data_IF_542763369142
#
_entry.id   IF_542763369142
#
_cell.length_a   1.000
_cell.length_b   1.000
_cell.length_c   1.000
_cell.angle_alpha   90.00
_cell.angle_beta   90.00
_cell.angle_gamma   90.00
#
_symmetry.space_group_name_H-M   'P 1'
#
loop_
_entity.id
_entity.type
_entity.pdbx_description
1 polymer ?
#
# COMPACT_ATOMS: atom_id res chain seq x y z
N UNK A 1 -27.63 17.10 10.50
CA UNK A 1 -28.15 15.70 9.85
C UNK A 1 -27.12 16.00 8.80
N UNK A 2 -26.01 15.02 9.34
CA UNK A 2 -24.89 14.90 8.44
C UNK A 2 -25.23 13.84 6.98
N UNK A 3 -24.76 14.34 5.67
CA UNK A 3 -24.63 14.20 4.21
C UNK A 3 -24.61 12.50 4.21
N UNK A 4 -25.41 11.00 3.30
CA UNK A 4 -25.22 10.73 2.57
C UNK A 4 -25.90 10.82 1.16
N UNK A 5 -24.49 11.20 0.45
CA UNK A 5 -24.59 11.25 -0.66
C UNK A 5 -22.91 10.89 -1.32
N UNK A 6 -22.02 10.18 -0.49
CA UNK A 6 -20.68 10.03 -0.95
C UNK A 6 -20.73 8.66 -1.65
N UNK A 7 -21.50 7.41 -0.90
CA UNK A 7 -20.91 6.38 -0.81
C UNK A 7 -20.69 4.98 -1.75
N UNK A 8 -20.97 5.89 -3.34
CA UNK A 8 -21.50 4.80 -4.32
C UNK A 8 -20.50 4.70 -5.51
N UNK A 9 -19.36 5.41 -5.06
CA UNK A 9 -18.49 5.55 -6.34
C UNK A 9 -16.67 4.66 -5.87
N UNK A 10 -16.80 4.59 -4.36
CA UNK A 10 -15.62 3.90 -3.83
C UNK A 10 -15.53 2.63 -3.35
N UNK A 11 -16.99 1.99 -3.83
CA UNK A 11 -16.84 0.71 -3.87
C UNK A 11 -15.98 -0.28 -4.50
N UNK A 12 -16.01 0.01 -5.69
CA UNK A 12 -15.31 -1.26 -6.49
C UNK A 12 -13.88 -0.67 -6.74
N UNK A 13 -13.42 0.32 -6.10
CA UNK A 13 -11.81 0.03 -6.15
C UNK A 13 -11.60 -0.39 -4.55
N UNK A 14 -12.25 -0.53 -3.53
CA UNK A 14 -12.19 -1.11 -2.56
C UNK A 14 -12.29 -2.67 -2.55
N UNK A 15 -12.90 -2.92 -3.08
CA UNK A 15 -13.04 -4.45 -3.60
C UNK A 15 -12.28 -4.91 -4.26
N UNK A 16 -11.60 -4.40 -5.12
CA UNK A 16 -10.38 -4.82 -6.22
C UNK A 16 -8.87 -4.70 -5.02
N UNK A 17 -9.06 -3.68 -4.42
CA UNK A 17 -7.45 -3.73 -3.53
C UNK A 17 -7.57 -4.68 -2.09
N UNK A 18 -9.03 -4.87 -1.89
CA UNK A 18 -9.23 -5.74 -0.76
C UNK A 18 -8.88 -7.25 -1.31
N UNK A 19 -9.34 -8.00 -2.54
CA UNK A 19 -9.51 -8.96 -3.01
C UNK A 19 -7.85 -9.13 -3.20
N UNK A 20 -7.25 -8.44 -4.03
CA UNK A 20 -5.73 -8.28 -4.20
C UNK A 20 -4.97 -8.45 -3.49
N UNK A 21 -5.01 -7.38 -1.92
CA UNK A 21 -4.45 -8.00 -0.85
C UNK A 21 -4.70 -9.47 -0.15
N UNK A 22 -6.09 -9.88 -0.10
CA UNK A 22 -6.36 -11.58 0.40
C UNK A 22 -5.34 -12.20 -0.46
N UNK A 23 -5.74 -12.18 -1.71
CA UNK A 23 -5.41 -12.93 -2.91
C UNK A 23 -3.41 -13.07 -2.72
N UNK A 24 -3.02 -11.95 -2.27
CA UNK A 24 -1.76 -12.15 -2.20
C UNK A 24 -1.16 -12.44 -1.09
N UNK A 25 -1.58 -12.21 -0.14
CA UNK A 25 -1.23 -12.70 1.63
C UNK A 25 -2.01 -13.75 1.66
N UNK A 26 -2.95 -14.29 0.93
CA UNK A 26 -3.57 -16.00 1.10
C UNK A 26 -2.56 -16.61 0.17
N UNK A 27 -2.08 -16.31 -0.94
CA UNK A 27 -1.79 -17.45 -1.51
C UNK A 27 0.35 -17.42 -0.63
N UNK A 28 0.62 -15.85 -0.40
CA UNK A 28 1.70 -16.17 0.33
C UNK A 28 1.68 -17.29 1.67
N UNK A 29 1.18 -16.84 3.00
CA UNK A 29 0.49 -17.63 3.77
C UNK A 29 0.31 -19.01 3.37
N UNK A 30 -0.55 -19.49 2.75
CA UNK A 30 -0.24 -20.83 2.08
C UNK A 30 0.91 -21.48 1.75
N UNK A 31 1.80 -21.11 0.83
CA UNK A 31 3.18 -21.45 0.56
C UNK A 31 4.13 -21.24 1.77
N UNK A 32 3.35 -20.68 2.99
CA UNK A 32 4.43 -20.50 4.74
C UNK A 32 4.09 -22.22 4.60
N UNK A 33 2.91 -22.10 5.22
CA UNK A 33 1.93 -23.38 5.29
C UNK A 33 2.55 -24.53 5.03
N UNK A 34 2.78 -24.73 3.33
CA UNK A 34 3.33 -25.47 2.83
C UNK A 34 4.76 -26.19 2.89
N UNK A 35 5.34 -24.90 2.81
CA UNK A 35 6.80 -25.09 3.36
C UNK A 35 6.84 -25.62 4.99
N UNK A 36 6.40 -25.43 5.92
CA UNK A 36 6.40 -27.13 7.29
C UNK A 36 5.72 -27.59 7.13
N UNK A 37 5.20 -28.63 5.78
CA UNK A 37 4.91 -29.95 6.07
C UNK A 37 4.22 -30.40 6.40
N UNK A 38 2.77 -29.78 7.00
CA UNK A 38 1.76 -30.03 8.21
C UNK A 38 0.44 -29.66 7.70
N UNK A 39 -0.40 -30.37 7.16
CA UNK A 39 -1.77 -29.89 6.26
C UNK A 39 -2.27 -28.75 7.13
N UNK A 40 -2.44 -29.03 8.72
CA UNK A 40 -2.83 -28.09 9.26
C UNK A 40 -1.99 -27.02 9.70
N UNK A 41 -0.95 -26.30 9.44
CA UNK A 41 -0.07 -24.91 9.44
C UNK A 41 -0.13 -24.76 7.75
N UNK A 42 -1.27 -25.32 6.84
CA UNK A 42 -1.47 -25.04 5.78
C UNK A 42 -2.75 -23.96 5.67
N UNK A 43 -3.72 -24.31 6.53
CA UNK A 43 -5.03 -23.79 6.72
C UNK A 43 -4.69 -22.76 7.70
N UNK A 44 -4.00 -23.13 8.83
CA UNK A 44 -3.97 -21.56 9.67
C UNK A 44 -2.97 -20.38 9.03
N UNK A 45 -2.05 -21.11 8.90
CA UNK A 45 -1.14 -19.55 7.79
C UNK A 45 -1.57 -19.10 6.51
N UNK A 46 -2.43 -19.59 5.82
CA UNK A 46 -3.31 -19.26 4.57
C UNK A 46 -4.93 -18.71 5.14
N UNK A 47 -5.17 -18.94 6.13
CA UNK A 47 -6.48 -18.46 6.78
C UNK A 47 -5.98 -16.95 7.31
N UNK A 48 -4.70 -16.86 8.26
CA UNK A 48 -4.09 -15.61 8.72
C UNK A 48 -3.78 -14.87 7.56
N UNK A 49 -2.95 -15.35 6.57
CA UNK A 49 -2.66 -14.64 5.16
C UNK A 49 -3.86 -13.98 4.82
N UNK A 50 -4.89 -15.10 4.61
CA UNK A 50 -6.05 -14.06 3.76
C UNK A 50 -6.70 -13.38 4.86
N UNK A 51 -6.61 -13.39 6.55
CA UNK A 51 -7.59 -12.61 7.16
C UNK A 51 -6.68 -11.12 7.10
N UNK A 52 -5.28 -11.13 7.60
CA UNK A 52 -4.46 -10.04 6.91
C UNK A 52 -4.16 -8.98 5.70
N UNK A 53 -4.71 -10.05 4.73
CA UNK A 53 -5.08 -9.21 3.43
C UNK A 53 -5.84 -8.39 3.13
N UNK A 54 -6.82 -9.11 4.11
CA UNK A 54 -8.38 -8.38 3.69
C UNK A 54 -8.86 -7.00 5.01
N UNK A 55 -7.55 -7.31 6.13
CA UNK A 55 -7.56 -6.14 6.91
C UNK A 55 -6.98 -4.83 6.25
N UNK A 56 -5.60 -5.26 5.52
CA UNK A 56 -5.00 -4.11 4.98
C UNK A 56 -5.69 -3.53 3.57
N UNK A 57 -6.36 -4.42 3.01
CA UNK A 57 -7.16 -4.03 1.65
C UNK A 57 -8.53 -3.11 2.65
N UNK A 58 -8.97 -3.17 3.31
CA UNK A 58 -9.94 -2.54 4.19
C UNK A 58 -9.36 -1.11 4.97
N UNK A 59 -7.93 -1.28 4.79
CA UNK A 59 -7.21 0.22 4.94
C UNK A 59 -7.70 1.12 4.17
N UNK A 60 -7.45 0.66 2.99
CA UNK A 60 -7.96 1.58 1.50
C UNK A 60 -6.03 1.52 0.92
N UNK A 61 -5.49 1.20 1.54
CA UNK A 61 -3.85 1.55 1.85
C UNK A 61 -3.22 0.95 0.05
N UNK A 62 -3.46 1.09 -1.03
CA UNK A 62 -3.39 0.51 -2.13
C UNK A 62 -2.03 0.72 -2.11
N UNK A 63 -0.81 2.36 -2.29
CA UNK A 63 0.00 3.04 -2.58
C UNK A 63 1.13 2.31 -0.82
N UNK A 64 0.59 2.39 0.18
CA UNK A 64 1.19 1.58 0.99
C UNK A 64 1.78 0.44 0.90
N UNK A 65 0.71 -0.73 0.45
CA UNK A 65 0.53 -1.98 0.28
C UNK A 65 1.50 -2.28 -0.86
N UNK A 66 1.72 -1.79 -1.91
CA UNK A 66 2.36 -1.79 -3.06
C UNK A 66 4.01 -1.36 -2.74
N UNK A 67 4.08 -0.13 -1.86
CA UNK A 67 5.23 0.24 -1.46
C UNK A 67 6.21 -0.80 -0.47
N UNK A 68 5.13 -1.62 0.87
CA UNK A 68 6.16 -2.47 1.45
C UNK A 68 6.40 -3.69 0.71
N UNK A 69 5.03 -4.24 -0.44
CA UNK A 69 5.70 -5.33 -1.30
C UNK A 69 6.81 -5.19 -2.24
N UNK A 70 6.77 -3.76 -2.51
CA UNK A 70 8.13 -4.04 -3.59
C UNK A 70 9.01 -3.56 -2.61
N UNK A 71 9.10 -2.82 -1.66
CA UNK A 71 10.40 -3.12 -0.41
C UNK A 71 10.81 -4.33 -0.42
N UNK A 72 10.07 -5.21 0.29
CA UNK A 72 10.11 -6.58 0.51
C UNK A 72 10.52 -7.39 -0.58
N UNK A 73 10.42 -7.14 -1.53
CA UNK A 73 11.12 -7.89 -2.68
C UNK A 73 12.63 -7.33 -3.40
N UNK A 74 12.64 -5.84 -3.58
CA UNK A 74 14.11 -5.02 -3.58
C UNK A 74 14.76 -5.66 -1.86
N UNK A 75 14.26 -5.58 -0.82
CA UNK A 75 15.31 -5.66 0.43
C UNK A 75 15.83 -7.48 0.16
N UNK A 76 15.01 -8.26 0.08
CA UNK A 76 14.82 -9.99 0.10
C UNK A 76 15.94 -9.82 -0.91
N UNK A 77 15.51 -9.57 -2.49
CA UNK A 77 16.43 -9.76 -4.09
C UNK A 77 17.92 -9.12 -3.80
N UNK A 78 18.16 -7.99 -3.02
CA UNK A 78 19.22 -7.34 -2.63
C UNK A 78 19.99 -8.49 -1.64
N UNK A 79 19.54 -9.12 -0.58
CA UNK A 79 20.10 -9.69 0.61
C UNK A 79 20.37 -11.37 -0.36
N UNK A 80 19.64 -11.38 -1.08
CA UNK A 80 19.44 -12.99 -1.90
C UNK A 80 21.37 -12.46 -2.55
N UNK A 81 21.46 -11.45 -3.86
CA UNK A 81 22.46 -11.07 -4.06
C UNK A 81 23.66 -10.90 -3.53
N UNK A 82 23.93 -10.43 -2.13
CA UNK A 82 24.78 -9.80 -1.68
C UNK A 82 25.43 -11.25 -0.02
N UNK A 83 24.22 -11.80 0.43
CA UNK A 83 24.27 -12.90 1.29
C UNK A 83 23.92 -14.02 1.11
N UNK A 84 23.43 -14.38 -0.21
CA UNK A 84 23.00 -15.79 -0.07
C UNK A 84 21.49 -16.00 0.36
N UNK A 85 20.81 -17.20 0.74
CA UNK A 85 19.41 -17.44 0.45
C UNK A 85 19.39 -16.95 2.38
N UNK A 86 20.43 -17.64 3.19
CA UNK A 86 19.85 -16.90 4.49
C UNK A 86 19.56 -16.06 4.73
N UNK A 87 20.23 -14.83 4.25
CA UNK A 87 19.75 -13.54 4.31
C UNK A 87 18.73 -13.20 3.88
N UNK A 88 18.11 -13.78 2.90
CA UNK A 88 16.61 -13.37 2.30
C UNK A 88 15.87 -12.98 3.09
N UNK A 89 15.16 -13.55 3.83
CA UNK A 89 14.23 -13.27 5.17
C UNK A 89 14.40 -12.36 6.14
N UNK A 90 15.50 -11.77 5.99
CA UNK A 90 16.22 -11.07 7.10
C UNK A 90 16.23 -9.62 6.17
N UNK A 91 16.71 -9.33 5.08
CA UNK A 91 16.66 -8.57 3.73
C UNK A 91 14.87 -8.14 2.98
N UNK A 92 14.02 -9.05 3.10
CA UNK A 92 12.61 -8.81 2.96
C UNK A 92 11.94 -8.11 3.82
N UNK A 93 12.52 -8.52 5.31
CA UNK A 93 11.51 -8.47 6.13
C UNK A 93 12.01 -7.11 6.95
N UNK A 94 13.26 -6.09 6.74
CA UNK A 94 13.84 -5.12 6.84
C UNK A 94 13.76 -4.27 5.42
N UNK A 95 13.23 -4.92 4.47
CA UNK A 95 12.83 -3.72 3.43
C UNK A 95 11.49 -3.58 2.86
N UNK A 96 10.49 -4.59 3.25
CA UNK A 96 9.15 -4.45 3.81
C UNK A 96 8.96 -3.26 4.98
N UNK A 97 9.69 -3.15 6.31
CA UNK A 97 9.49 -2.12 7.24
C UNK A 97 10.09 -0.79 6.55
N UNK A 98 10.93 -0.91 5.90
CA UNK A 98 11.37 0.58 5.06
C UNK A 98 10.36 1.44 3.62
N UNK A 99 9.76 0.22 3.24
CA UNK A 99 9.22 -0.02 2.39
C UNK A 99 7.90 1.08 2.24
N UNK A 100 7.16 0.18 4.07
CA UNK A 100 6.20 0.65 4.16
C UNK A 100 6.10 2.26 4.97
N UNK A 101 7.64 2.62 5.45
CA UNK A 101 7.58 4.12 6.12
C UNK A 101 7.88 4.94 4.31
N UNK A 102 8.57 4.91 3.62
CA UNK A 102 8.26 5.29 2.05
C UNK A 102 6.89 5.43 1.42
N UNK A 103 6.54 4.75 1.90
CA UNK A 103 5.05 4.44 0.70
C UNK A 103 4.27 5.69 1.90
N UNK A 104 4.14 5.76 3.43
CA UNK A 104 3.26 6.87 3.87
C UNK A 104 3.90 8.23 3.23
N UNK A 105 5.24 8.36 3.27
CA UNK A 105 6.12 9.81 3.54
C UNK A 105 5.68 10.12 1.88
N UNK A 106 5.87 9.39 0.86
CA UNK A 106 5.32 9.59 -0.78
C UNK A 106 4.27 9.70 -1.02
N UNK A 107 3.02 9.02 0.00
CA UNK A 107 1.82 9.60 -0.34
C UNK A 107 1.43 10.88 -0.20
N UNK A 108 1.59 11.74 1.59
CA UNK A 108 1.98 12.70 2.04
C UNK A 108 2.54 13.76 1.01
N UNK A 109 3.15 13.74 -0.12
CA UNK A 109 4.31 14.39 -0.54
C UNK A 109 3.50 14.32 -2.21
N UNK A 110 2.98 13.28 -2.73
CA UNK A 110 1.91 13.37 -3.64
C UNK A 110 0.57 13.92 -3.33
N UNK A 111 0.08 13.91 -2.03
CA UNK A 111 -0.77 15.34 -1.81
C UNK A 111 -0.43 16.44 -1.91
N UNK A 112 0.54 17.05 -1.74
CA UNK A 112 1.30 18.52 -1.43
C UNK A 112 1.10 18.78 -3.08
N UNK A 113 1.71 17.81 -4.16
CA UNK A 113 1.74 18.43 -5.26
C UNK A 113 0.40 18.56 -5.74
N UNK A 114 -0.77 17.46 -5.57
CA UNK A 114 -1.98 17.78 -5.69
C UNK A 114 -2.35 18.91 -5.38
N UNK A 115 -2.45 19.26 -4.41
CA UNK A 115 -3.07 21.04 -3.88
C UNK A 115 -2.10 21.69 -4.36
N UNK A 116 -1.01 21.61 -4.45
CA UNK A 116 0.10 22.99 -4.86
C UNK A 116 -0.48 23.13 -6.79
N UNK A 117 -1.00 22.32 -7.23
CA UNK A 117 -1.49 22.45 -8.63
C UNK A 117 -3.05 23.06 -8.55
N UNK A 118 -3.75 22.69 -7.73
CA UNK A 118 -5.26 23.22 -7.59
C UNK A 118 -5.00 24.75 -7.26
N UNK A 119 -4.31 24.82 -5.91
CA UNK A 119 -3.97 26.15 -6.00
C UNK A 119 -3.63 27.52 -6.95
N UNK A 120 -3.02 27.01 -7.94
CA UNK A 120 -2.60 27.92 -9.26
C UNK A 120 -4.31 28.26 -10.06
N UNK A 121 -4.59 27.10 -10.41
CA UNK A 121 -6.29 27.44 -10.84
C UNK A 121 -7.01 27.98 -10.60
N UNK A 122 -7.10 28.96 -9.02
CA UNK A 122 -8.20 29.09 -8.22
C UNK A 122 -7.07 31.00 -7.89
N UNK A 123 -6.22 31.16 -8.44
CA UNK A 123 -5.78 32.47 -7.95
C UNK A 123 -6.54 33.34 -9.07
N UNK A 124 -6.80 33.63 -8.62
CA UNK A 124 -7.55 35.23 -9.56
C UNK A 124 -6.97 35.94 -10.13
N UNK A 125 -7.33 36.30 -11.74
CA UNK A 125 -6.44 36.79 -13.08
C UNK A 125 -5.98 38.20 -11.89
N UNK A 126 -4.95 38.79 -12.18
CA UNK A 126 -4.41 39.96 -11.60
C UNK A 126 -5.44 40.69 -12.15
N UNK A 127 -6.40 42.27 -10.60
CA UNK A 127 -6.79 42.74 -11.07
C UNK A 127 -6.01 44.38 -11.56
N UNK A 128 -6.29 44.25 -13.24
CA UNK A 128 -5.49 45.37 -14.10
C UNK A 128 -6.72 46.42 -12.98
N UNK A 129 -5.36 47.53 -12.74
CA UNK A 129 -6.27 48.66 -12.97
C UNK A 129 -6.79 49.50 -11.88
N UNK A 130 -6.07 49.19 -10.54
CA UNK A 130 -6.43 50.27 -8.96
C UNK A 130 -5.51 51.62 -10.10
N UNK A 131 -5.84 52.98 -10.80
CA UNK A 131 -5.15 53.92 -11.13
C UNK A 131 -6.06 54.94 -9.91
N UNK A 132 -4.84 55.73 -8.88
CA UNK A 132 -6.07 56.40 -8.07
C UNK A 132 -5.99 57.71 -9.17
N UNK A 133 -7.22 58.30 -9.02
CA UNK A 133 -7.45 59.93 -8.89
C UNK A 133 -7.16 60.48 -8.08
#
# INVERSE_FOLDING_TARGET
MRRMAGCRVEDGRITVDMVLGATVFGVVGAAIGYYWGTTASLVIAGAVGVAFGYLIGLLGGRRFFVSIVCGALLGGGLAWLIAGTDAVTLGAASGGAMGGFFGVQLGMLMELRKSSGQSRVDAPPPSEGESPR
#
